data_IF_044790893351
#
_entry.id   IF_044790893351
#
_cell.length_a   1.000
_cell.length_b   1.000
_cell.length_c   1.000
_cell.angle_alpha   90.00
_cell.angle_beta   90.00
_cell.angle_gamma   90.00
#
_symmetry.space_group_name_H-M   'P 1'
#
loop_
_entity.id
_entity.type
_entity.pdbx_description
1 polymer ?
#
# COMPACT_ATOMS: atom_id res chain seq x y z
N UNK A 1 4.46 -3.83 -18.28
CA UNK A 1 6.04 -3.68 -17.81
C UNK A 1 6.43 -5.33 -16.97
N UNK A 2 6.92 -6.26 -17.86
CA UNK A 2 6.55 -7.52 -17.39
C UNK A 2 7.70 -8.33 -16.35
N UNK A 3 8.23 -7.13 -16.74
CA UNK A 3 10.13 -7.69 -15.37
C UNK A 3 9.72 -6.70 -14.30
N UNK A 4 9.32 -6.07 -13.91
CA UNK A 4 9.27 -4.74 -12.79
C UNK A 4 9.64 -5.11 -11.79
N UNK A 5 10.48 -5.00 -10.60
CA UNK A 5 10.29 -5.78 -9.70
C UNK A 5 9.89 -4.33 -8.47
N UNK A 6 10.72 -3.35 -8.66
CA UNK A 6 10.49 -2.15 -7.88
C UNK A 6 10.33 -1.11 -8.43
N UNK A 7 8.84 -0.64 -7.96
CA UNK A 7 8.25 0.67 -8.66
C UNK A 7 8.88 2.22 -7.50
N UNK A 8 8.93 3.13 -7.93
CA UNK A 8 9.35 4.17 -7.01
C UNK A 8 8.49 5.54 -7.52
N UNK A 9 7.45 6.27 -7.13
CA UNK A 9 6.63 7.03 -7.63
C UNK A 9 6.52 8.28 -6.22
N UNK A 10 6.86 9.34 -6.83
CA UNK A 10 6.41 10.62 -5.76
C UNK A 10 6.18 11.72 -6.69
N UNK A 11 4.88 12.09 -6.03
CA UNK A 11 4.11 13.38 -6.68
C UNK A 11 3.53 13.41 -7.82
N UNK A 12 2.82 11.93 -8.20
CA UNK A 12 2.75 11.69 -9.96
C UNK A 12 1.02 11.15 -9.44
N UNK A 13 0.19 11.17 -10.08
CA UNK A 13 -0.98 10.42 -10.58
C UNK A 13 -0.73 9.28 -11.72
N UNK A 14 -1.50 8.66 -11.67
CA UNK A 14 -1.23 7.33 -12.44
C UNK A 14 -2.72 7.14 -12.87
N UNK A 15 -3.15 7.09 -14.12
CA UNK A 15 -4.55 6.96 -15.09
C UNK A 15 -4.70 5.76 -15.57
N UNK A 16 -5.26 5.41 -15.60
CA UNK A 16 -5.42 3.59 -15.94
C UNK A 16 -5.75 2.33 -15.27
N UNK A 17 -5.34 0.79 -15.39
CA UNK A 17 -5.41 0.33 -14.92
C UNK A 17 -4.31 -0.21 -14.11
N UNK A 18 -4.43 -0.59 -13.30
CA UNK A 18 -3.18 -1.00 -12.16
C UNK A 18 -3.04 -2.51 -12.52
N UNK A 19 -3.77 -2.98 -13.60
CA UNK A 19 -3.43 -4.90 -13.80
C UNK A 19 -2.14 -4.95 -14.76
N UNK A 20 -2.00 -3.63 -15.81
CA UNK A 20 -0.83 -3.74 -16.24
C UNK A 20 0.44 -3.75 -15.48
N UNK A 21 0.83 -3.07 -14.13
CA UNK A 21 1.76 -3.50 -13.35
C UNK A 21 2.43 -5.20 -13.49
N UNK A 22 3.95 -4.94 -13.26
CA UNK A 22 4.38 -6.59 -12.96
C UNK A 22 3.70 -6.94 -12.09
N UNK A 23 2.90 -8.20 -12.55
CA UNK A 23 3.42 -9.48 -11.70
C UNK A 23 4.15 -9.74 -10.46
N UNK A 24 5.38 -9.58 -10.69
CA UNK A 24 6.66 -9.49 -10.38
C UNK A 24 7.59 -8.28 -9.40
N UNK A 25 6.20 -7.50 -9.13
CA UNK A 25 6.28 -6.32 -8.37
C UNK A 25 6.15 -6.83 -6.82
N UNK A 26 8.02 -6.04 -6.19
CA UNK A 26 8.00 -6.74 -4.83
C UNK A 26 8.29 -5.53 -3.75
N UNK A 27 8.28 -4.12 -4.28
CA UNK A 27 8.82 -3.41 -3.55
C UNK A 27 7.72 -2.14 -4.02
N UNK A 28 7.12 -1.23 -3.35
CA UNK A 28 6.30 -0.16 -4.12
C UNK A 28 6.57 0.82 -2.94
N UNK A 29 7.13 1.92 -3.36
CA UNK A 29 6.94 3.29 -2.58
C UNK A 29 6.60 4.40 -4.05
N UNK A 30 5.53 5.06 -3.25
CA UNK A 30 4.49 5.45 -3.62
C UNK A 30 4.03 7.04 -2.66
N UNK A 31 4.99 7.81 -2.45
CA UNK A 31 4.97 8.87 -1.79
C UNK A 31 4.22 10.19 -2.60
N UNK A 32 3.05 10.64 -1.31
CA UNK A 32 1.87 11.18 -1.85
C UNK A 32 0.87 9.95 -2.72
N UNK A 33 0.59 8.83 -2.20
CA UNK A 33 -0.18 8.34 -3.24
C UNK A 33 -1.87 8.70 -3.12
N UNK A 34 -2.49 8.72 -4.36
CA UNK A 34 -3.34 9.47 -4.05
C UNK A 34 -4.66 9.61 -3.91
N UNK A 35 -4.80 8.22 -4.12
CA UNK A 35 -6.12 7.65 -3.70
C UNK A 35 -6.88 7.48 -2.38
N UNK A 36 -8.05 7.40 -2.24
CA UNK A 36 -8.68 6.89 -0.85
C UNK A 36 -8.35 5.66 0.06
N UNK A 37 -8.07 4.91 -0.95
CA UNK A 37 -7.46 2.97 -0.73
C UNK A 37 -7.44 2.94 -1.85
N UNK A 38 -6.37 1.75 -2.12
CA UNK A 38 -5.52 1.15 -2.46
C UNK A 38 -6.46 -0.14 -3.25
N UNK A 39 -6.82 0.08 -4.67
CA UNK A 39 -7.52 -0.53 -5.21
C UNK A 39 -7.07 -2.44 -5.65
N UNK A 40 -7.91 -3.26 -5.58
CA UNK A 40 -8.51 -4.41 -5.41
C UNK A 40 -7.24 -4.82 -6.43
N UNK A 41 -7.16 -4.51 -7.69
CA UNK A 41 -6.58 -4.72 -9.26
C UNK A 41 -5.05 -4.31 -9.33
N UNK A 42 -4.86 -3.47 -7.68
CA UNK A 42 -3.26 -3.24 -7.51
C UNK A 42 -2.27 -4.21 -7.26
N UNK A 43 -3.34 -5.54 -6.48
CA UNK A 43 -2.35 -6.62 -5.54
C UNK A 43 -1.91 -7.33 -6.02
N UNK A 44 -0.97 -7.61 -6.79
CA UNK A 44 -0.58 -8.91 -6.76
C UNK A 44 0.44 -9.56 -5.78
N UNK A 45 0.19 -10.94 -5.43
CA UNK A 45 0.27 -11.57 -4.26
C UNK A 45 2.31 -11.79 -3.77
N UNK A 46 3.07 -11.00 -4.89
CA UNK A 46 4.45 -11.25 -4.53
C UNK A 46 4.47 -10.06 -4.20
N UNK A 47 4.40 -8.56 -3.75
CA UNK A 47 4.17 -7.37 -2.71
C UNK A 47 4.97 -7.88 -1.59
N UNK A 48 6.71 -7.48 -1.56
CA UNK A 48 7.13 -7.70 -0.05
C UNK A 48 7.11 -6.35 0.87
N UNK A 49 7.17 -5.14 0.64
CA UNK A 49 7.01 -3.91 0.82
C UNK A 49 6.38 -2.79 0.27
N UNK A 50 5.07 -2.46 0.93
CA UNK A 50 4.09 -1.51 0.39
C UNK A 50 4.75 0.17 1.59
N UNK A 51 5.08 0.95 0.98
CA UNK A 51 5.39 2.27 1.39
C UNK A 51 4.88 3.49 0.91
N UNK A 52 3.84 3.95 1.94
CA UNK A 52 2.60 5.07 0.79
C UNK A 52 2.68 6.29 1.52
N UNK A 53 3.93 7.04 2.07
CA UNK A 53 4.16 7.87 2.86
C UNK A 53 3.74 9.02 2.38
N UNK A 54 3.08 9.65 3.46
CA UNK A 54 2.10 11.10 2.69
C UNK A 54 0.85 10.94 1.73
N UNK A 55 0.38 9.61 2.05
CA UNK A 55 -0.80 9.18 1.53
C UNK A 55 -2.21 9.76 1.63
N UNK A 56 -3.14 9.88 0.44
CA UNK A 56 -4.88 10.48 0.77
C UNK A 56 -5.16 8.94 1.48
N UNK A 57 -4.97 8.27 2.01
CA UNK A 57 -5.82 6.94 2.29
C UNK A 57 -6.28 7.52 3.77
N UNK A 58 -7.94 6.73 3.04
CA UNK A 58 -8.53 7.07 5.01
C UNK A 58 -8.67 5.31 4.82
N UNK A 59 -8.80 4.85 4.14
CA UNK A 59 -8.78 2.66 4.11
C UNK A 59 -7.41 2.65 3.49
N UNK A 60 -6.52 0.94 4.18
CA UNK A 60 -5.85 0.76 3.41
C UNK A 60 -5.92 -0.10 2.24
N UNK A 61 -7.48 -0.94 2.30
CA UNK A 61 -7.39 -1.81 1.03
C UNK A 61 -9.15 -1.37 0.84
N UNK A 62 -9.75 -1.55 -0.12
CA UNK A 62 -10.81 -1.39 -0.88
C UNK A 62 -11.74 -2.26 -0.10
N UNK A 63 -10.77 -3.65 0.11
CA UNK A 63 -11.50 -5.28 0.30
C UNK A 63 -10.32 -5.94 0.95
N UNK A 64 -11.30 -6.57 1.85
CA UNK A 64 -10.10 -7.62 2.64
C UNK A 64 -9.27 -8.38 1.59
N UNK A 65 -7.82 -8.58 1.40
CA UNK A 65 -6.56 -9.30 0.92
C UNK A 65 -5.77 -10.24 1.91
N UNK A 66 -5.64 -11.30 1.72
CA UNK A 66 -4.31 -11.43 2.76
C UNK A 66 -3.20 -11.56 1.98
N UNK A 67 -1.79 -10.89 2.36
CA UNK A 67 -0.94 -10.75 1.39
C UNK A 67 -0.11 -11.10 2.27
N UNK A 68 -0.28 -12.48 2.11
CA UNK A 68 0.85 -13.55 2.86
C UNK A 68 2.76 -13.41 2.68
N UNK A 69 3.27 -12.33 1.40
CA UNK A 69 4.49 -12.10 1.56
C UNK A 69 4.97 -10.61 1.95
N UNK A 70 4.00 -9.99 2.27
CA UNK A 70 3.96 -8.42 2.41
C UNK A 70 5.01 -8.87 4.37
N UNK A 71 6.18 -8.04 4.04
CA UNK A 71 7.05 -7.72 5.20
C UNK A 71 7.00 -6.58 5.70
N UNK A 72 6.96 -5.51 5.00
CA UNK A 72 7.00 -4.06 4.97
C UNK A 72 5.45 -3.15 5.11
N UNK A 73 4.54 -2.53 5.76
CA UNK A 73 3.65 -1.16 5.77
C UNK A 73 4.37 -0.22 6.27
N UNK A 74 4.11 0.47 5.68
CA UNK A 74 4.55 2.06 5.97
C UNK A 74 3.41 2.70 5.38
N UNK A 75 2.79 3.05 6.33
CA UNK A 75 1.56 4.40 6.15
C UNK A 75 1.80 6.08 6.48
N UNK A 76 3.23 6.05 7.15
CA UNK A 76 3.45 7.00 7.54
C UNK A 76 2.44 8.85 7.15
N UNK A 77 2.49 9.50 7.77
CA UNK A 77 2.21 10.93 7.36
C UNK A 77 0.61 10.48 6.45
N UNK A 78 -0.52 9.63 6.46
CA UNK A 78 -1.31 9.35 6.01
C UNK A 78 -2.76 10.02 7.00
N UNK A 79 -2.37 11.29 6.91
CA UNK A 79 -3.40 12.14 7.87
C UNK A 79 -5.08 11.65 7.74
N UNK A 80 -5.49 11.47 6.61
CA UNK A 80 -6.87 11.04 6.35
C UNK A 80 -7.46 9.23 7.18
N UNK A 81 -6.06 8.39 7.39
CA UNK A 81 -6.28 7.10 8.06
C UNK A 81 -6.97 6.99 9.02
N UNK A 82 -8.53 6.56 8.72
CA UNK A 82 -9.24 6.00 9.98
C UNK A 82 -8.75 5.20 10.78
N UNK A 83 -8.96 3.72 10.07
CA UNK A 83 -8.55 2.67 10.86
C UNK A 83 -7.46 1.62 10.34
N UNK A 84 -7.05 0.69 10.64
CA UNK A 84 -5.96 -0.33 10.42
C UNK A 84 -6.18 -1.29 9.83
N UNK A 85 -5.45 -1.95 8.40
CA UNK A 85 -5.79 -3.15 8.41
C UNK A 85 -6.29 -4.01 9.15
N UNK A 86 -7.14 -5.35 8.90
CA UNK A 86 -7.02 -6.21 9.81
C UNK A 86 -5.46 -7.43 9.65
N UNK A 87 -4.87 -7.28 10.59
CA UNK A 87 -3.34 -7.72 10.24
C UNK A 87 -3.35 -9.45 10.44
N UNK A 88 -4.37 -9.90 10.92
CA UNK A 88 -4.85 -11.43 10.43
C UNK A 88 -4.53 -12.00 9.16
N UNK A 89 -4.76 -10.83 7.96
CA UNK A 89 -4.43 -11.18 6.43
C UNK A 89 -3.28 -10.73 6.25
N UNK A 90 -1.67 -10.49 7.34
CA UNK A 90 -0.89 -9.87 6.75
C UNK A 90 0.31 -11.03 7.59
N UNK A 91 0.36 -12.56 7.63
CA UNK A 91 0.67 -13.57 8.57
C UNK A 91 2.31 -13.46 8.60
N UNK A 92 2.84 -12.52 7.75
CA UNK A 92 4.39 -12.55 8.05
C UNK A 92 4.64 -10.68 7.77
N UNK A 93 3.60 -9.99 8.27
CA UNK A 93 4.53 -9.00 8.67
C UNK A 93 5.20 -8.69 9.51
N UNK A 94 6.42 -8.05 9.36
CA UNK A 94 7.73 -7.76 10.54
C UNK A 94 7.58 -6.46 10.64
N UNK A 95 7.30 -5.61 9.84
CA UNK A 95 7.21 -3.88 9.98
C UNK A 95 5.82 -3.33 9.93
N UNK A 96 5.86 -2.96 10.54
CA UNK A 96 4.26 -1.38 10.17
C UNK A 96 5.39 -0.50 11.10
N UNK A 97 5.09 0.92 10.10
CA UNK A 97 4.80 2.28 10.55
C UNK A 97 3.53 2.85 9.85
N UNK A 98 3.07 3.69 11.46
CA UNK A 98 2.10 4.31 11.37
C UNK A 98 2.25 5.91 12.26
N UNK A 99 3.80 6.46 11.80
CA UNK A 99 3.39 7.77 12.06
C UNK A 99 2.98 8.73 12.03
N UNK A 100 2.37 9.83 12.63
CA UNK A 100 1.77 10.96 12.52
C UNK A 100 0.79 10.53 11.67
N UNK A 101 -0.26 9.59 12.26
CA UNK A 101 -1.42 9.53 11.56
C UNK A 101 -3.05 10.07 12.58
N UNK A 102 -3.19 11.55 12.49
CA UNK A 102 -4.07 11.89 13.29
C UNK A 102 -5.34 11.55 13.76
N UNK A 103 -6.04 10.95 12.55
CA UNK A 103 -7.22 10.28 12.50
C UNK A 103 -7.59 8.98 12.90
N UNK A 104 -6.42 8.51 12.89
CA UNK A 104 -5.89 6.84 13.19
C UNK A 104 -6.75 7.09 14.43
N UNK A 105 -8.08 6.03 14.81
CA UNK A 105 -8.97 6.16 15.97
C UNK A 105 -8.48 4.13 16.18
N UNK A 106 -8.34 4.37 17.75
CA UNK A 106 -8.38 2.47 18.03
C UNK A 106 -9.89 2.33 18.17
#
# INVERSE_FOLDING_TARGET
>A
MKKLRLLQLAGVQLDGDFEYLSRNLRWLSWNGFPLSCIPTNFYQGNLVSIELENSNLSHVWKEAQTLEKLKILNLSHSHYLTHTPDFSNLPNLEKLVLKDCPMLSE
#
